data_IF_303295398797
#
_entry.id   IF_303295398797
#
_cell.length_a   1.000
_cell.length_b   1.000
_cell.length_c   1.000
_cell.angle_alpha   90.00
_cell.angle_beta   90.00
_cell.angle_gamma   90.00
#
_symmetry.space_group_name_H-M   'P 1'
#
loop_
_entity.id
_entity.type
_entity.pdbx_description
1 polymer ?
#
# COMPACT_ATOMS: atom_id res chain seq x y z
N UNK A 1 5.51 39.08 -36.93
CA UNK A 1 5.34 39.88 -35.82
C UNK A 1 4.36 40.12 -34.69
N UNK A 2 3.95 39.56 -34.09
CA UNK A 2 2.82 39.65 -33.63
C UNK A 2 3.05 40.26 -31.80
N UNK A 3 2.46 41.34 -31.73
CA UNK A 3 1.72 42.41 -30.61
C UNK A 3 1.23 42.22 -29.94
N UNK A 4 2.20 41.75 -28.22
CA UNK A 4 2.18 41.54 -27.07
C UNK A 4 1.63 43.15 -26.61
N UNK A 5 0.49 42.92 -25.94
CA UNK A 5 -0.71 44.14 -25.29
C UNK A 5 -0.13 43.98 -23.70
N UNK A 6 0.55 44.91 -23.01
CA UNK A 6 1.27 44.89 -21.89
C UNK A 6 -0.24 45.43 -21.07
N UNK A 7 -0.96 44.64 -19.61
CA UNK A 7 -1.76 45.79 -19.17
C UNK A 7 -1.31 45.97 -17.57
N UNK A 8 -0.70 47.02 -17.42
CA UNK A 8 -0.19 47.74 -16.55
C UNK A 8 -1.86 47.77 -15.44
N UNK A 9 -2.03 48.38 -14.46
CA UNK A 9 -3.02 48.19 -13.70
C UNK A 9 -2.42 48.82 -12.40
N UNK A 10 -3.04 49.93 -11.54
CA UNK A 10 -1.85 51.29 -10.96
C UNK A 10 -2.26 50.98 -9.97
N UNK A 11 -0.91 50.88 -8.76
CA UNK A 11 -1.10 50.88 -7.39
C UNK A 11 -2.75 51.78 -6.33
N UNK A 12 -3.04 51.62 -5.30
CA UNK A 12 -3.29 52.69 -4.37
C UNK A 12 -2.50 52.79 -3.02
N UNK A 13 -2.27 53.66 -2.32
CA UNK A 13 -1.23 53.47 -1.38
C UNK A 13 -1.90 54.21 0.03
N UNK A 14 -1.28 53.85 1.13
CA UNK A 14 -0.50 53.94 2.37
C UNK A 14 -1.83 53.97 3.69
N UNK A 15 -1.72 53.75 4.63
CA UNK A 15 -2.33 53.96 5.52
C UNK A 15 -1.63 53.54 6.99
N UNK A 16 -0.46 53.95 7.40
CA UNK A 16 0.29 53.81 8.86
C UNK A 16 -0.18 53.64 9.75
N UNK A 17 -0.31 51.99 10.77
CA UNK A 17 -0.41 52.22 12.37
C UNK A 17 0.05 51.02 12.68
N UNK A 18 1.18 51.65 13.16
CA UNK A 18 2.10 50.89 14.20
C UNK A 18 1.37 50.26 15.31
N UNK A 19 1.33 49.22 15.54
CA UNK A 19 0.95 49.13 16.71
C UNK A 19 1.90 47.46 17.47
N UNK A 20 2.66 48.49 18.30
CA UNK A 20 4.02 47.90 19.53
C UNK A 20 3.10 46.46 20.11
N UNK A 21 3.81 45.06 19.92
CA UNK A 21 2.67 44.45 21.21
C UNK A 21 4.10 43.70 21.60
N UNK A 22 3.93 43.81 22.89
CA UNK A 22 5.25 43.62 23.53
C UNK A 22 5.23 41.72 23.90
N UNK A 23 6.02 41.26 24.12
CA UNK A 23 6.15 39.78 24.23
C UNK A 23 5.44 39.35 25.29
N UNK A 24 4.28 38.33 25.68
CA UNK A 24 3.80 37.94 26.76
C UNK A 24 4.47 36.84 27.56
N UNK A 25 5.95 36.60 28.35
CA UNK A 25 6.04 35.35 28.95
C UNK A 25 4.87 35.03 30.02
N UNK A 26 4.65 33.15 29.37
CA UNK A 26 4.44 32.57 30.73
C UNK A 26 3.49 31.10 30.20
N UNK A 27 4.58 30.49 30.02
CA UNK A 27 3.96 28.19 30.18
C UNK A 27 3.89 28.27 31.67
N UNK A 28 2.47 28.38 31.82
CA UNK A 28 2.61 27.82 33.34
C UNK A 28 1.56 26.22 32.85
N UNK A 29 2.15 25.18 33.61
CA UNK A 29 1.73 24.16 33.82
C UNK A 29 0.48 23.86 33.69
N UNK A 30 0.23 22.53 32.65
CA UNK A 30 -0.67 21.39 32.57
C UNK A 30 0.14 20.31 33.29
N UNK A 31 -0.07 20.37 34.66
CA UNK A 31 0.49 18.76 34.93
C UNK A 31 -0.85 17.84 35.41
N UNK A 32 -0.98 16.85 34.25
CA UNK A 32 -1.78 15.26 34.14
C UNK A 32 -1.31 13.84 34.92
N UNK A 33 -1.06 13.64 36.25
CA UNK A 33 -0.59 12.73 36.86
C UNK A 33 -1.31 11.46 36.11
N UNK A 34 -0.30 10.22 36.63
CA UNK A 34 -0.79 8.95 36.66
C UNK A 34 -1.12 8.23 35.61
N UNK A 35 -0.27 7.18 35.58
CA UNK A 35 -0.22 5.65 34.98
C UNK A 35 1.08 5.34 34.79
N UNK A 36 1.56 4.94 36.26
CA UNK A 36 2.71 3.88 36.37
C UNK A 36 2.22 2.59 35.52
N UNK A 37 2.60 1.75 34.30
CA UNK A 37 3.22 -0.24 33.97
C UNK A 37 4.29 -0.68 34.72
N UNK A 38 4.21 -0.78 35.87
CA UNK A 38 5.47 -1.98 36.36
C UNK A 38 4.86 -2.99 35.51
N UNK A 39 5.44 -3.57 35.04
CA UNK A 39 5.44 -4.78 34.17
C UNK A 39 6.85 -5.52 34.23
N UNK A 40 7.74 -6.19 35.21
CA UNK A 40 8.43 -6.60 34.95
C UNK A 40 8.41 -8.34 34.37
N UNK A 41 9.21 -8.74 33.62
CA UNK A 41 9.03 -9.74 33.13
C UNK A 41 10.64 -11.14 33.64
N UNK A 42 10.42 -11.32 34.42
CA UNK A 42 11.59 -12.48 34.99
C UNK A 42 11.34 -13.59 35.19
N UNK A 43 11.93 -14.68 34.34
CA UNK A 43 12.20 -15.76 34.60
C UNK A 43 10.71 -17.28 35.09
N UNK A 44 10.74 -17.80 34.47
CA UNK A 44 10.25 -19.24 34.80
C UNK A 44 11.04 -20.26 34.10
N UNK A 45 11.74 -20.77 35.45
CA UNK A 45 12.36 -22.23 35.19
C UNK A 45 11.48 -23.29 35.39
N UNK A 46 12.31 -24.50 34.90
CA UNK A 46 11.52 -26.06 34.39
C UNK A 46 10.98 -26.79 35.57
N UNK A 47 10.37 -27.66 35.78
CA UNK A 47 9.86 -28.91 36.36
C UNK A 47 9.04 -29.69 35.91
N UNK A 48 9.38 -31.17 35.78
CA UNK A 48 8.76 -32.25 35.26
C UNK A 48 7.71 -32.60 36.59
N UNK A 49 6.93 -33.29 36.01
CA UNK A 49 6.19 -34.41 36.69
C UNK A 49 5.64 -35.54 35.83
N UNK A 50 6.31 -36.91 35.84
CA UNK A 50 5.95 -38.17 35.54
C UNK A 50 4.74 -38.76 36.29
N UNK A 51 3.60 -39.29 35.76
CA UNK A 51 2.47 -40.27 36.42
C UNK A 51 2.09 -41.06 35.27
N UNK A 52 2.64 -42.29 35.35
CA UNK A 52 2.40 -43.64 35.07
C UNK A 52 0.59 -44.04 35.24
N UNK A 53 -0.13 -44.65 34.18
CA UNK A 53 -0.95 -44.99 34.73
C UNK A 53 -1.06 -46.75 33.47
N UNK A 54 -1.20 -47.41 33.93
CA UNK A 54 -1.30 -48.56 33.06
C UNK A 54 -2.24 -49.05 32.55
N UNK A 55 -2.74 -49.10 31.83
CA UNK A 55 -4.40 -49.87 31.31
C UNK A 55 -4.07 -50.38 29.58
N UNK A 56 -4.12 -51.76 29.65
CA UNK A 56 -4.20 -52.51 28.80
C UNK A 56 -5.66 -52.22 27.64
N UNK A 57 -5.31 -51.70 26.95
CA UNK A 57 -6.80 -51.68 25.77
C UNK A 57 -5.94 -52.68 24.53
N UNK A 58 -7.14 -53.06 24.15
CA UNK A 58 -6.74 -53.98 22.88
C UNK A 58 -6.43 -53.64 21.34
N UNK A 59 -5.64 -53.76 21.25
CA UNK A 59 -4.71 -53.19 19.98
C UNK A 59 -5.67 -53.44 18.93
N UNK A 60 -6.38 -52.73 18.11
CA UNK A 60 -6.66 -52.96 16.99
C UNK A 60 -5.88 -52.44 16.00
N UNK A 61 -5.42 -52.76 14.96
CA UNK A 61 -4.59 -52.28 13.88
C UNK A 61 -5.88 -51.35 12.83
N UNK A 62 -5.82 -50.08 13.23
CA UNK A 62 -6.29 -49.28 12.20
C UNK A 62 -4.78 -49.07 11.66
N UNK A 63 -4.68 -48.95 10.22
CA UNK A 63 -3.87 -48.42 9.41
C UNK A 63 -4.52 -47.04 9.44
N UNK A 64 -3.37 -45.83 9.90
CA UNK A 64 -3.27 -44.54 9.71
C UNK A 64 -3.71 -44.33 8.43
N UNK A 65 -5.10 -43.86 8.20
CA UNK A 65 -5.60 -43.11 6.91
C UNK A 65 -4.91 -41.88 6.51
N UNK A 66 -3.93 -41.72 5.69
CA UNK A 66 -2.72 -41.03 5.31
C UNK A 66 -4.24 -39.24 5.52
N UNK A 67 -4.64 -38.87 6.43
CA UNK A 67 -4.93 -37.51 6.10
C UNK A 67 -4.53 -36.37 4.33
N UNK A 68 -5.20 -36.56 3.61
CA UNK A 68 -4.85 -35.63 2.45
C UNK A 68 -3.94 -34.20 3.27
N UNK A 69 -2.60 -34.57 3.52
CA UNK A 69 -1.72 -33.27 4.11
C UNK A 69 -2.36 -32.19 2.70
N UNK A 70 -3.11 -31.44 3.59
CA UNK A 70 -2.52 -29.68 3.08
C UNK A 70 -1.12 -29.44 3.23
N UNK A 71 -0.73 -29.53 1.93
CA UNK A 71 0.78 -29.27 1.38
C UNK A 71 0.29 -27.87 1.61
N UNK A 72 1.07 -27.12 2.27
CA UNK A 72 1.07 -25.58 2.60
C UNK A 72 2.16 -25.59 1.53
N UNK A 73 2.22 -25.74 0.83
CA UNK A 73 3.41 -24.74 -0.16
C UNK A 73 3.15 -23.82 0.03
N UNK A 74 4.33 -23.74 0.41
CA UNK A 74 4.88 -22.38 0.89
C UNK A 74 4.79 -21.42 -0.38
N UNK A 75 4.31 -20.70 -0.46
CA UNK A 75 3.71 -20.20 -1.76
C UNK A 75 5.63 -19.32 -2.14
N UNK A 76 6.29 -19.93 -3.53
CA UNK A 76 7.37 -19.24 -4.07
C UNK A 76 7.39 -17.29 -3.88
N UNK A 77 8.20 -17.17 -3.15
CA UNK A 77 8.49 -15.07 -2.86
C UNK A 77 7.80 -14.66 -4.60
N UNK A 78 6.54 -13.37 -4.46
CA UNK A 78 6.55 -13.05 -5.81
C UNK A 78 7.99 -12.08 -6.20
N UNK A 79 8.03 -12.50 -7.55
CA UNK A 79 8.44 -11.65 -8.21
C UNK A 79 8.08 -10.31 -8.68
N UNK A 80 8.64 -9.31 -7.76
CA UNK A 80 8.44 -7.92 -7.82
C UNK A 80 8.92 -7.24 -9.15
N UNK A 81 9.83 -7.52 -9.90
CA UNK A 81 10.27 -7.54 -11.15
C UNK A 81 9.22 -7.53 -11.83
N UNK A 82 8.97 -8.74 -12.30
CA UNK A 82 8.07 -9.18 -13.08
C UNK A 82 6.42 -8.44 -12.79
N UNK A 83 5.91 -8.74 -11.46
CA UNK A 83 4.47 -8.38 -10.94
C UNK A 83 4.80 -6.84 -11.21
N UNK A 84 5.55 -5.76 -11.01
CA UNK A 84 5.54 -4.60 -11.55
C UNK A 84 5.18 -3.99 -12.61
N UNK A 85 5.73 -4.61 -13.98
CA UNK A 85 5.12 -4.93 -15.14
C UNK A 85 3.55 -5.12 -15.43
N UNK A 86 3.30 -6.14 -15.09
CA UNK A 86 1.79 -6.72 -14.89
C UNK A 86 0.93 -5.48 -14.25
N UNK A 87 1.50 -4.86 -12.77
CA UNK A 87 0.80 -3.89 -11.78
C UNK A 87 0.65 -2.42 -12.89
N UNK A 88 1.63 -1.78 -14.24
CA UNK A 88 1.30 -0.86 -14.75
C UNK A 88 0.61 -1.33 -15.96
N UNK A 89 0.67 -2.48 -16.21
CA UNK A 89 -0.51 -2.61 -17.35
C UNK A 89 -1.75 -3.00 -17.43
N UNK A 90 -1.73 -3.13 -15.77
CA UNK A 90 -3.41 -3.28 -15.39
C UNK A 90 -3.85 -2.37 -14.53
N UNK A 91 -2.97 -0.79 -14.48
CA UNK A 91 -3.26 0.57 -13.98
C UNK A 91 -3.77 1.70 -15.37
N UNK A 92 -3.24 0.45 -16.49
CA UNK A 92 -3.16 1.48 -17.73
C UNK A 92 -4.40 0.72 -18.51
N UNK A 93 -4.76 -0.41 -18.00
CA UNK A 93 -5.82 -1.32 -19.22
C UNK A 93 -7.26 -0.32 -19.09
N UNK A 94 -7.76 0.96 -18.65
CA UNK A 94 -8.87 1.53 -18.29
C UNK A 94 -8.66 2.79 -19.27
N UNK A 95 -9.05 3.40 -19.98
CA UNK A 95 -9.46 4.69 -20.03
C UNK A 95 -9.17 5.75 -19.02
N UNK A 96 -8.86 6.82 -18.67
CA UNK A 96 -8.53 7.71 -17.68
C UNK A 96 -10.23 8.31 -17.16
N UNK A 97 -10.20 8.34 -15.54
CA UNK A 97 -11.32 8.30 -15.32
C UNK A 97 -12.29 7.30 -15.11
N UNK A 98 -11.88 5.77 -15.88
CA UNK A 98 -12.68 4.50 -15.08
C UNK A 98 -11.50 3.47 -15.18
N UNK A 99 -10.29 4.20 -14.26
CA UNK A 99 -8.99 3.35 -13.92
C UNK A 99 -9.05 3.17 -12.18
N UNK A 100 -8.65 2.16 -12.04
CA UNK A 100 -8.53 2.10 -10.43
C UNK A 100 -7.77 3.07 -9.46
N UNK A 101 -6.75 4.30 -10.50
CA UNK A 101 -5.60 5.01 -10.13
C UNK A 101 -6.13 6.02 -9.53
N UNK A 102 -7.14 6.56 -10.83
CA UNK A 102 -7.96 7.75 -10.44
C UNK A 102 -9.66 7.33 -9.87
N UNK A 103 -9.54 6.40 -9.39
CA UNK A 103 -10.90 5.91 -8.79
C UNK A 103 -10.79 6.47 -7.19
N UNK A 104 -11.57 7.44 -6.75
CA UNK A 104 -11.15 7.99 -5.63
C UNK A 104 -11.96 7.17 -4.33
N UNK A 105 -13.17 6.30 -4.61
CA UNK A 105 -13.96 6.18 -3.76
C UNK A 105 -14.76 4.65 -3.66
N UNK A 106 -13.29 3.63 -4.93
CA UNK A 106 -13.57 2.24 -4.61
C UNK A 106 -14.48 1.78 -5.55
N UNK A 107 -15.03 2.54 -6.36
CA UNK A 107 -16.08 1.83 -7.73
C UNK A 107 -15.12 1.17 -8.45
N UNK A 108 -14.12 1.47 -8.82
CA UNK A 108 -13.31 0.86 -10.19
C UNK A 108 -12.08 -0.76 -9.60
N UNK A 109 -12.34 -1.03 -8.20
CA UNK A 109 -11.44 -1.57 -7.72
C UNK A 109 -11.39 -3.39 -8.38
N UNK A 110 -12.35 -3.48 -8.59
CA UNK A 110 -12.28 -4.71 -9.08
C UNK A 110 -12.27 -4.78 -10.97
N UNK A 111 -12.05 -3.81 -11.55
CA UNK A 111 -11.84 -3.53 -13.02
C UNK A 111 -10.54 -4.75 -13.44
N UNK A 112 -10.33 -4.98 -14.12
CA UNK A 112 -9.55 -6.39 -15.08
C UNK A 112 -8.55 -6.68 -14.23
N UNK A 113 -8.73 -6.65 -12.98
CA UNK A 113 -7.94 -7.84 -11.62
C UNK A 113 -7.56 -9.23 -12.26
N UNK A 114 -6.37 -9.49 -12.06
CA UNK A 114 -5.73 -10.91 -12.80
C UNK A 114 -6.29 -11.93 -11.44
N UNK A 115 -5.97 -12.95 -11.54
CA UNK A 115 -6.79 -14.11 -10.84
C UNK A 115 -5.99 -14.95 -9.72
N UNK A 116 -4.87 -14.68 -10.04
CA UNK A 116 -3.46 -15.15 -9.14
C UNK A 116 -3.19 -13.89 -8.17
N UNK A 117 -3.46 -12.80 -8.23
CA UNK A 117 -3.38 -11.95 -7.03
C UNK A 117 -4.54 -10.61 -7.41
N UNK A 118 -4.27 -9.65 -5.96
CA UNK A 118 -5.26 -8.94 -6.32
C UNK A 118 -4.43 -7.61 -6.35
N UNK A 119 -4.41 -6.44 -7.70
CA UNK A 119 -3.57 -5.30 -7.11
C UNK A 119 -3.69 -4.28 -7.00
N UNK A 120 -3.49 -3.80 -5.55
CA UNK A 120 -3.61 -2.22 -5.32
C UNK A 120 -3.11 -1.04 -5.68
N UNK A 121 -4.33 -0.14 -5.70
CA UNK A 121 -4.03 0.98 -6.53
C UNK A 121 -3.40 2.22 -5.36
N UNK A 122 -2.38 2.78 -5.48
CA UNK A 122 -2.53 4.43 -5.08
C UNK A 122 -2.81 5.64 -5.42
N UNK A 123 -2.62 6.09 -6.35
CA UNK A 123 -3.29 7.29 -7.03
C UNK A 123 -2.14 8.56 -7.10
N UNK A 124 -2.72 9.29 -8.46
CA UNK A 124 -1.62 10.17 -8.87
C UNK A 124 -1.09 11.52 -7.84
N UNK A 125 -1.51 11.36 -6.61
CA UNK A 125 -1.52 12.47 -5.81
C UNK A 125 -2.33 12.63 -4.85
N UNK A 126 -2.20 13.20 -3.78
CA UNK A 126 -3.56 13.36 -2.36
C UNK A 126 -3.31 11.96 -1.98
N UNK A 127 -5.25 12.18 -1.61
CA UNK A 127 -5.97 10.92 -1.34
C UNK A 127 -6.61 10.37 -1.09
N UNK A 128 -6.94 9.31 -1.56
CA UNK A 128 -7.95 8.22 -1.24
C UNK A 128 -8.92 7.60 -0.15
N UNK A 129 -10.19 7.55 -0.31
CA UNK A 129 -10.89 6.33 0.92
C UNK A 129 -11.58 5.34 0.27
N UNK A 130 -11.23 3.87 -0.02
CA UNK A 130 -12.03 3.14 -1.56
C UNK A 130 -12.72 2.09 -0.14
N UNK A 131 -13.80 1.94 -0.76
CA UNK A 131 -14.42 0.15 -0.22
C UNK A 131 -14.15 -1.14 -1.64
N UNK A 132 -13.64 -1.52 -1.29
CA UNK A 132 -13.62 -2.82 -2.33
C UNK A 132 -13.74 -4.43 -1.39
N UNK A 133 -14.29 -5.10 -2.73
CA UNK A 133 -14.58 -6.67 -2.34
C UNK A 133 -13.48 -7.13 -2.94
N UNK A 134 -12.65 -8.10 -2.30
CA UNK A 134 -11.60 -8.92 -2.79
C UNK A 134 -12.28 -10.22 -2.64
N UNK A 135 -11.94 -10.81 -3.83
CA UNK A 135 -11.77 -12.81 -3.20
C UNK A 135 -10.73 -13.38 -2.32
N UNK A 136 -11.15 -13.89 -1.38
CA UNK A 136 -10.33 -14.71 -0.79
C UNK A 136 -9.36 -16.01 -1.37
N UNK A 137 -7.96 -15.75 -0.81
CA UNK A 137 -6.79 -16.72 -1.33
C UNK A 137 -6.65 -16.06 -2.40
N UNK A 138 -6.42 -14.15 -2.18
CA UNK A 138 -5.58 -13.83 -3.17
C UNK A 138 -4.79 -12.54 -2.38
N UNK A 139 -3.11 -12.96 -2.68
CA UNK A 139 -2.42 -11.84 -1.98
C UNK A 139 -2.60 -10.41 -2.34
N UNK A 140 -2.63 -9.03 -1.81
CA UNK A 140 -2.40 -8.02 -1.99
C UNK A 140 -1.14 -7.86 -2.71
N UNK A 141 -0.99 -7.18 -3.99
CA UNK A 141 0.25 -6.46 -4.11
C UNK A 141 -0.23 -4.75 -4.62
N UNK A 142 0.67 -4.07 -4.43
CA UNK A 142 0.60 -2.97 -4.59
C UNK A 142 2.05 -1.67 -4.37
N UNK A 143 1.94 -0.81 -4.96
CA UNK A 143 3.17 0.01 -4.55
C UNK A 143 2.49 0.95 -2.95
N UNK A 144 3.57 1.68 -2.19
CA UNK A 144 3.38 2.75 -1.28
C UNK A 144 3.52 3.59 -2.50
N UNK A 145 4.92 3.90 -3.00
CA UNK A 145 5.25 4.44 -4.24
C UNK A 145 5.69 4.33 -5.40
N UNK A 146 5.67 4.79 -6.42
CA UNK A 146 5.85 3.79 -7.75
C UNK A 146 6.12 5.00 -9.01
N UNK A 147 6.99 4.97 -10.07
CA UNK A 147 7.49 5.57 -11.26
C UNK A 147 7.68 4.79 -12.29
N UNK A 148 7.36 5.00 -13.57
CA UNK A 148 7.59 4.14 -14.32
C UNK A 148 8.20 5.64 -15.60
N UNK A 149 9.38 5.24 -15.89
CA UNK A 149 10.15 6.79 -16.59
C UNK A 149 11.69 6.21 -17.09
N UNK A 150 12.48 6.51 -17.30
CA UNK A 150 14.25 6.55 -17.65
C UNK A 150 14.46 5.86 -16.43
N UNK A 151 15.50 4.79 -16.66
CA UNK A 151 16.78 4.42 -15.53
C UNK A 151 16.97 5.48 -14.91
N UNK A 152 17.36 6.85 -15.02
CA UNK A 152 18.09 7.60 -14.66
C UNK A 152 16.55 8.72 -13.34
N UNK A 153 15.70 8.81 -14.11
CA UNK A 153 14.50 9.22 -13.06
C UNK A 153 13.91 8.36 -12.31
N UNK A 154 14.01 7.00 -12.51
CA UNK A 154 14.12 5.88 -11.52
C UNK A 154 14.80 6.06 -10.02
N UNK A 155 16.28 6.25 -10.61
CA UNK A 155 17.30 6.09 -9.73
C UNK A 155 16.84 7.30 -8.42
N UNK A 156 16.84 8.27 -8.98
CA UNK A 156 16.15 10.11 -8.32
C UNK A 156 15.09 9.64 -7.54
N UNK A 157 13.99 9.44 -7.99
CA UNK A 157 12.61 9.25 -7.65
C UNK A 157 12.70 7.86 -6.47
N UNK A 158 13.49 6.77 -6.44
CA UNK A 158 13.53 6.02 -5.14
C UNK A 158 14.56 6.40 -4.25
N UNK A 159 16.29 7.39 -4.47
CA UNK A 159 16.64 8.05 -3.54
C UNK A 159 16.16 9.44 -2.80
N UNK A 160 14.06 9.63 -2.99
CA UNK A 160 14.07 10.17 -1.94
C UNK A 160 12.40 9.52 -1.75
N UNK A 161 12.71 8.48 -2.44
CA UNK A 161 11.24 7.92 -1.85
C UNK A 161 11.29 7.08 -0.50
N UNK A 162 10.01 7.06 0.13
CA UNK A 162 9.91 6.98 1.45
C UNK A 162 8.40 6.67 1.73
N UNK A 163 7.58 5.78 2.45
CA UNK A 163 6.51 5.32 2.47
C UNK A 163 6.20 3.96 3.74
N UNK A 164 4.85 4.35 4.18
CA UNK A 164 4.33 3.18 5.10
C UNK A 164 2.99 2.93 4.89
N UNK A 165 3.10 0.73 4.58
CA UNK A 165 1.94 0.37 4.80
C UNK A 165 1.28 -0.36 6.47
N UNK A 166 -0.10 -0.72 6.18
CA UNK A 166 -0.24 -1.17 7.20
C UNK A 166 -1.64 -2.07 6.96
N UNK A 167 -1.64 -3.35 7.10
CA UNK A 167 -3.13 -3.71 7.39
C UNK A 167 -3.21 -4.19 8.91
N UNK A 168 -4.70 -3.79 8.97
CA UNK A 168 -5.46 -3.71 10.27
C UNK A 168 -4.10 -3.12 11.10
N UNK A 169 -3.83 -2.01 10.57
CA UNK A 169 -2.93 -1.57 11.98
C UNK A 169 -1.39 -2.32 11.94
N UNK A 170 -1.28 -3.51 11.46
CA UNK A 170 0.19 -4.10 11.64
C UNK A 170 1.14 -3.45 10.44
N UNK A 171 2.24 -3.33 10.68
CA UNK A 171 3.35 -2.76 9.74
C UNK A 171 3.57 -3.74 8.77
N UNK A 172 3.24 -3.78 7.26
CA UNK A 172 3.75 -4.37 5.89
C UNK A 172 5.10 -3.69 5.48
N UNK A 173 6.02 -5.12 5.34
CA UNK A 173 7.38 -4.50 4.81
C UNK A 173 7.46 -3.76 3.47
N UNK A 174 7.91 -3.19 3.33
CA UNK A 174 8.54 -2.22 1.68
C UNK A 174 9.75 -3.36 1.66
N UNK A 175 9.37 -3.53 0.24
CA UNK A 175 10.75 -3.75 -0.61
C UNK A 175 10.80 -2.59 -1.94
N UNK A 176 12.07 -1.96 -1.84
CA UNK A 176 12.44 -1.23 -3.05
C UNK A 176 12.80 -2.27 -4.12
N UNK A 177 12.48 -1.56 -5.51
CA UNK A 177 12.06 -2.65 -6.36
C UNK A 177 12.84 -1.48 -7.90
N UNK A 178 13.57 -2.18 -8.46
CA UNK A 178 14.12 -1.19 -9.72
C UNK A 178 15.36 -0.29 -9.81
N UNK A 179 16.18 0.49 -10.97
CA UNK A 179 15.23 0.41 -11.95
C UNK A 179 15.04 -0.76 -13.05
N UNK A 180 13.80 -1.01 -13.09
CA UNK A 180 13.38 -2.81 -13.67
C UNK A 180 13.06 -2.67 -15.67
N UNK A 181 13.80 -2.74 -16.29
CA UNK A 181 12.65 -2.42 -17.81
C UNK A 181 11.51 -3.24 -17.71
N UNK A 182 10.48 -2.76 -18.53
CA UNK A 182 9.50 -3.18 -18.40
C UNK A 182 8.77 -3.00 -19.85
N UNK A 183 7.74 -3.66 -20.23
CA UNK A 183 6.97 -3.29 -21.28
C UNK A 183 5.45 -2.77 -20.62
N UNK A 184 5.18 -2.18 -20.73
CA UNK A 184 3.40 -1.43 -20.58
C UNK A 184 2.29 -1.63 -21.48
N UNK A 185 1.57 -2.60 -21.20
CA UNK A 185 -0.04 -2.37 -22.25
C UNK A 185 -0.62 -1.72 -21.39
N UNK A 186 -1.02 -0.64 -22.79
CA UNK A 186 -1.82 0.21 -22.40
C UNK A 186 -3.01 0.47 -23.36
N UNK A 187 -4.05 1.01 -22.79
CA UNK A 187 -5.25 1.01 -24.29
C UNK A 187 -5.24 2.88 -24.13
N UNK A 188 -5.58 2.82 -25.23
CA UNK A 188 -5.96 4.63 -25.51
C UNK A 188 -6.99 5.18 -24.20
N UNK A 189 -5.83 6.69 -24.45
CA UNK A 189 -6.70 7.33 -23.41
C UNK A 189 -6.40 7.16 -21.86
N UNK A 190 -5.71 5.87 -21.63
CA UNK A 190 -5.61 5.89 -20.02
C UNK A 190 -4.59 6.65 -19.53
N UNK A 191 -4.81 6.84 -18.82
CA UNK A 191 -4.31 7.85 -17.60
C UNK A 191 -2.63 7.88 -17.16
N UNK A 192 -2.18 7.02 -17.76
CA UNK A 192 -0.31 6.83 -17.80
C UNK A 192 0.16 7.08 -19.68
N UNK A 193 -0.73 6.46 -20.56
CA UNK A 193 -0.34 6.92 -21.59
C UNK A 193 -1.42 7.00 -22.55
N UNK A 194 -1.83 8.07 -23.43
CA UNK A 194 -2.25 8.26 -24.53
C UNK A 194 -2.79 7.90 -25.17
N UNK A 195 -1.90 6.85 -26.06
CA UNK A 195 -1.87 5.92 -27.38
C UNK A 195 -1.53 4.68 -26.83
N UNK A 196 -2.87 3.58 -27.61
CA UNK A 196 -3.05 2.23 -26.79
C UNK A 196 -1.17 1.66 -27.41
N UNK A 197 -1.29 0.19 -26.50
CA UNK A 197 -0.08 -0.03 -27.26
C UNK A 197 0.27 -0.77 -25.82
N UNK A 198 1.92 -1.43 -27.02
CA UNK A 198 2.96 -1.57 -25.80
C UNK A 198 4.21 -0.39 -25.48
N UNK A 199 4.52 -0.01 -24.30
CA UNK A 199 5.62 1.67 -24.05
C UNK A 199 6.15 0.55 -23.53
N UNK A 200 7.50 1.11 -24.09
CA UNK A 200 8.87 0.85 -23.28
C UNK A 200 9.50 1.19 -22.07
N UNK A 201 9.42 1.11 -21.09
CA UNK A 201 9.88 2.12 -19.64
C UNK A 201 10.93 1.57 -18.68
N UNK A 202 11.11 2.40 -17.75
CA UNK A 202 12.03 1.63 -16.67
C UNK A 202 10.61 1.19 -15.06
N UNK A 203 10.24 0.77 -14.69
CA UNK A 203 9.69 0.64 -13.57
C UNK A 203 10.52 0.47 -12.22
N UNK A 204 10.34 1.29 -11.50
CA UNK A 204 10.75 1.17 -9.42
C UNK A 204 10.03 1.71 -8.82
N UNK A 205 10.13 1.87 -7.98
CA UNK A 205 9.28 1.88 -6.26
C UNK A 205 9.46 0.96 -5.48
N UNK A 206 8.83 1.73 -4.06
CA UNK A 206 8.56 1.21 -3.05
C UNK A 206 6.92 -0.03 -2.71
N UNK A 207 7.53 -0.96 -3.47
CA UNK A 207 6.56 -2.24 -2.87
C UNK A 207 6.26 -2.48 -1.98
N UNK A 208 5.01 -3.59 -1.35
CA UNK A 208 4.50 -4.58 -0.91
C UNK A 208 3.93 -5.71 -1.34
N UNK A 209 3.79 -6.62 -0.59
CA UNK A 209 3.49 -8.08 -0.65
C UNK A 209 2.78 -8.38 0.16
N UNK A 210 1.32 -8.68 0.29
CA UNK A 210 0.46 -9.20 1.50
C UNK A 210 0.34 -10.45 1.49
N UNK A 211 0.01 -11.34 2.14
CA UNK A 211 -0.35 -13.39 2.11
C UNK A 211 -1.60 -13.06 2.07
N UNK A 212 -2.38 -13.58 1.57
CA UNK A 212 -3.75 -13.72 1.51
C UNK A 212 -4.44 -13.16 2.39
N UNK A 213 -5.45 -12.22 2.92
CA UNK A 213 -5.70 -11.90 3.88
C UNK A 213 -7.27 -12.75 4.40
N UNK A 214 -7.26 -13.11 5.72
CA UNK A 214 -8.53 -13.83 6.09
C UNK A 214 -9.89 -13.51 5.42
N UNK A 215 -10.82 -14.34 5.48
CA UNK A 215 -12.27 -13.80 4.93
C UNK A 215 -12.63 -12.92 6.01
N UNK A 216 -13.51 -11.60 5.55
CA UNK A 216 -13.66 -10.78 7.06
C UNK A 216 -13.49 -9.28 6.30
N UNK A 217 -13.97 -8.21 7.29
CA UNK A 217 -13.81 -7.00 6.86
C UNK A 217 -11.66 -6.99 7.22
N UNK A 218 -11.20 -5.73 6.28
CA UNK A 218 -9.78 -5.29 6.65
C UNK A 218 -9.76 -3.59 6.39
N UNK A 219 -8.67 -3.63 7.07
CA UNK A 219 -8.19 -1.96 6.90
C UNK A 219 -6.79 -2.17 6.58
N UNK A 220 -6.96 -1.60 4.99
CA UNK A 220 -5.34 -1.44 4.29
C UNK A 220 -5.06 0.07 4.22
N UNK A 221 -3.97 0.79 4.98
CA UNK A 221 -3.74 2.00 4.85
C UNK A 221 -2.45 2.33 3.81
N UNK A 222 -2.24 3.31 3.30
CA UNK A 222 -0.79 3.05 2.31
C UNK A 222 -0.18 4.80 2.12
N UNK A 223 0.65 4.91 2.60
CA UNK A 223 1.13 6.26 2.29
C UNK A 223 2.58 5.98 2.09
N UNK A 224 2.71 7.21 0.77
CA UNK A 224 4.04 6.66 0.27
C UNK A 224 4.57 8.52 -0.67
N UNK A 225 5.50 9.02 -0.51
CA UNK A 225 5.91 9.74 -1.18
C UNK A 225 7.89 9.97 -2.03
N UNK A 226 7.67 10.61 -3.03
CA UNK A 226 8.79 11.01 -3.47
C UNK A 226 8.57 12.16 -4.07
N UNK A 227 9.45 13.13 -4.58
CA UNK A 227 9.93 14.07 -5.43
C UNK A 227 8.50 14.85 -5.62
N UNK A 228 8.34 15.81 -4.38
CA UNK A 228 7.11 16.60 -4.57
C UNK A 228 5.72 15.52 -4.80
N UNK A 229 5.65 14.51 -5.35
CA UNK A 229 4.58 13.51 -5.14
C UNK A 229 4.04 12.83 -3.58
N UNK A 230 3.07 13.12 -2.97
CA UNK A 230 2.52 12.44 -1.82
C UNK A 230 1.09 11.83 -2.05
N UNK A 231 1.06 10.59 -1.77
CA UNK A 231 -0.24 9.91 -1.99
C UNK A 231 -0.57 8.94 -0.19
N UNK A 232 -1.63 9.18 -0.27
CA UNK A 232 -2.95 8.61 1.20
C UNK A 232 -3.44 7.89 0.74
N UNK A 233 -3.87 6.74 0.88
CA UNK A 233 -4.71 5.85 0.28
C UNK A 233 -5.22 4.84 1.79
N UNK A 234 -6.52 5.02 1.73
CA UNK A 234 -7.53 3.79 2.67
C UNK A 234 -8.32 3.36 1.92
N UNK A 235 -7.97 1.75 2.14
CA UNK A 235 -9.18 0.92 1.79
C UNK A 235 -10.11 0.42 2.84
N UNK A 236 -10.90 0.53 2.81
CA UNK A 236 -11.90 -0.57 3.63
C UNK A 236 -12.10 -2.05 2.64
N UNK A 237 -11.73 -2.99 2.88
CA UNK A 237 -11.59 -3.87 2.15
C UNK A 237 -12.91 -5.37 2.73
N UNK A 238 -13.40 -5.78 2.46
CA UNK A 238 -13.88 -7.07 2.01
C UNK A 238 -13.92 -8.46 1.82
N UNK A 239 -12.78 -9.00 2.34
CA UNK A 239 -12.66 -10.43 1.79
C UNK A 239 -13.32 -11.31 1.95
N UNK A 240 -14.02 -12.08 0.65
CA UNK A 240 -14.74 -13.16 0.69
C UNK A 240 -15.57 -13.60 -0.70
N UNK A 241 -16.20 -14.12 -0.79
CA UNK A 241 -16.94 -14.10 -2.31
C UNK A 241 -17.59 -13.22 -2.32
N UNK A 242 -18.17 -12.91 -3.56
CA UNK A 242 -19.40 -12.10 -3.97
C UNK A 242 -20.12 -13.14 -3.97
N UNK A 243 -21.22 -12.79 -2.92
CA UNK A 243 -22.57 -13.72 -3.04
C UNK A 243 -23.67 -12.99 -4.19
#
# INVERSE_FOLDING_TARGET
MLTIRAVCLVSSRAGSGLLTLRPSTSFSEVRALSGEVDMVWRWWAAAAVAFGVLAAGCATDGQPVPSPGVSGAVRAPIDLAETQGRWWSWAASRPSGSDPVSDLVGTQCHVNQPDDLWFVAGTFGGKAHRRCVVPAGRALVGPAVNLVSTPEDCRDFLDAAEGTVTLDGAPVTLRRTGPTRLTVRAVEGSAIYDEAGDHRGCGCGLWFEIEPPAPGPHELRIKGGSDGLAVEVVYDLVVGDRS
#
